data_IF_924834086868
#
_entry.id   IF_924834086868
#
_cell.length_a   1.000
_cell.length_b   1.000
_cell.length_c   1.000
_cell.angle_alpha   90.00
_cell.angle_beta   90.00
_cell.angle_gamma   90.00
#
_symmetry.space_group_name_H-M   'P 1'
#
loop_
_entity.id
_entity.type
_entity.pdbx_description
1 polymer ?
#
# COMPACT_ATOMS: atom_id res chain seq x y z
N UNK A 1 -29.33 -15.96 7.05
CA UNK A 1 -28.39 -15.01 7.16
C UNK A 1 -27.29 -15.22 7.83
N UNK A 2 -26.04 -14.55 7.05
CA UNK A 2 -25.22 -15.55 7.39
C UNK A 2 -24.62 -14.10 8.79
N UNK A 3 -24.03 -14.32 9.71
CA UNK A 3 -23.47 -13.72 10.91
C UNK A 3 -22.40 -12.97 10.37
N UNK A 4 -22.30 -12.28 10.71
CA UNK A 4 -20.56 -11.13 10.24
C UNK A 4 -19.57 -12.07 11.44
N UNK A 5 -18.67 -12.87 11.21
CA UNK A 5 -17.49 -12.51 11.75
C UNK A 5 -16.23 -11.80 12.13
N UNK A 6 -15.96 -11.98 13.28
CA UNK A 6 -14.35 -10.93 13.53
C UNK A 6 -13.48 -10.97 12.73
N UNK A 7 -13.36 -12.00 12.24
CA UNK A 7 -12.06 -12.28 11.09
C UNK A 7 -12.39 -11.84 9.72
N UNK A 8 -14.01 -11.55 9.08
CA UNK A 8 -14.22 -11.03 8.24
C UNK A 8 -14.08 -9.69 8.25
N UNK A 9 -14.02 -8.75 9.31
CA UNK A 9 -13.13 -7.46 9.36
C UNK A 9 -12.27 -7.25 9.05
N UNK A 10 -11.31 -8.64 9.73
CA UNK A 10 -9.98 -8.66 9.84
C UNK A 10 -9.41 -8.44 8.15
N UNK A 11 -10.19 -9.26 7.64
CA UNK A 11 -9.36 -9.94 6.45
C UNK A 11 -10.43 -8.86 5.44
N UNK A 12 -11.28 -8.29 5.58
CA UNK A 12 -11.65 -7.06 4.58
C UNK A 12 -10.38 -5.96 4.74
N UNK A 13 -10.00 -5.78 5.90
CA UNK A 13 -9.18 -4.70 6.36
C UNK A 13 -7.50 -5.25 5.55
N UNK A 14 -7.39 -6.51 5.84
CA UNK A 14 -6.27 -6.94 4.90
C UNK A 14 -6.12 -6.86 3.69
N UNK A 15 -7.03 -6.63 2.95
CA UNK A 15 -7.55 -7.37 2.15
C UNK A 15 -7.26 -5.58 1.37
N UNK A 16 -7.83 -4.30 2.09
CA UNK A 16 -7.68 -2.87 1.54
C UNK A 16 -6.39 -2.74 1.79
N UNK A 17 -5.54 -3.10 2.53
CA UNK A 17 -4.07 -2.70 2.71
C UNK A 17 -3.16 -3.44 1.45
N UNK A 18 -3.08 -4.17 1.32
CA UNK A 18 -2.89 -4.90 0.33
C UNK A 18 -2.91 -4.02 -1.07
N UNK A 19 -4.66 -4.00 -1.62
CA UNK A 19 -4.45 -2.74 -2.63
C UNK A 19 -3.93 -1.42 -2.01
N UNK A 20 -4.18 -1.29 -1.24
CA UNK A 20 -3.32 0.33 -0.68
C UNK A 20 -2.06 0.43 -0.69
N UNK A 21 -1.36 -0.55 -0.30
CA UNK A 21 -0.10 -1.20 -0.72
C UNK A 21 0.93 -1.29 -1.62
N UNK A 22 -0.34 -1.82 -2.46
CA UNK A 22 0.48 -1.79 -3.84
C UNK A 22 0.46 -1.03 -4.87
N UNK A 23 -0.29 0.27 -4.20
CA UNK A 23 -0.68 1.18 -4.67
C UNK A 23 0.24 2.11 -4.52
N UNK A 24 1.05 2.27 -3.38
CA UNK A 24 2.12 2.99 -2.79
C UNK A 24 3.12 2.31 -3.72
N UNK A 25 3.50 1.25 -3.71
CA UNK A 25 4.84 1.00 -4.17
C UNK A 25 4.53 1.40 -6.16
N UNK A 26 3.80 1.16 -6.25
CA UNK A 26 3.50 1.61 -7.64
C UNK A 26 4.02 3.60 -7.62
N UNK A 27 3.68 4.00 -7.00
CA UNK A 27 3.31 5.52 -7.38
C UNK A 27 5.45 5.50 -6.66
N UNK A 28 6.02 4.94 -5.95
CA UNK A 28 7.05 5.01 -5.25
C UNK A 28 7.84 4.18 -6.52
N UNK A 29 7.65 3.85 -7.46
CA UNK A 29 8.52 3.48 -8.42
C UNK A 29 8.06 4.40 -9.30
N UNK A 30 7.16 4.50 -9.84
CA UNK A 30 7.25 6.16 -10.82
C UNK A 30 8.16 6.98 -10.45
N UNK A 31 7.91 7.19 -9.56
CA UNK A 31 8.78 8.37 -8.54
C UNK A 31 10.40 7.99 -8.97
N UNK A 32 10.77 7.04 -8.60
CA UNK A 32 12.08 6.42 -8.17
C UNK A 32 12.97 6.61 -9.85
N UNK A 33 11.67 6.15 -10.81
CA UNK A 33 12.35 6.49 -11.93
C UNK A 33 12.39 7.80 -12.81
N UNK A 34 11.40 8.26 -12.81
CA UNK A 34 11.35 9.35 -13.47
C UNK A 34 11.84 11.16 -12.39
N UNK A 35 12.16 10.65 -11.02
CA UNK A 35 13.02 11.93 -10.56
C UNK A 35 13.85 12.62 -11.20
N UNK A 36 13.96 13.90 -11.15
CA UNK A 36 14.95 14.53 -11.66
C UNK A 36 15.51 16.36 -10.87
N UNK A 37 16.70 16.12 -11.02
CA UNK A 37 16.93 17.73 -10.73
C UNK A 37 17.84 17.50 -9.44
N UNK A 38 18.24 18.38 -8.56
CA UNK A 38 20.04 18.36 -7.89
C UNK A 38 19.59 17.06 -6.62
N UNK A 39 18.20 16.59 -6.75
CA UNK A 39 18.48 15.81 -5.56
C UNK A 39 18.37 14.63 -5.86
N UNK A 40 18.47 14.34 -7.45
CA UNK A 40 18.18 12.87 -8.25
C UNK A 40 19.05 12.02 -7.41
N UNK A 41 20.31 11.86 -6.69
CA UNK A 41 21.02 10.69 -6.39
C UNK A 41 20.32 10.24 -4.68
N UNK A 42 19.87 11.42 -4.12
CA UNK A 42 19.35 10.71 -2.65
C UNK A 42 17.60 10.78 -3.13
N UNK A 43 16.91 10.92 -3.90
CA UNK A 43 15.75 10.82 -4.16
C UNK A 43 15.54 9.48 -4.85
N UNK A 44 16.11 9.31 -5.51
CA UNK A 44 16.36 7.90 -6.76
C UNK A 44 16.49 6.82 -5.44
N UNK A 45 17.76 7.06 -5.17
CA UNK A 45 17.88 5.81 -3.67
C UNK A 45 16.83 6.18 -2.46
N UNK A 46 16.17 6.88 -1.91
CA UNK A 46 15.29 6.57 -1.23
C UNK A 46 14.13 5.99 -1.37
N UNK A 47 13.71 6.51 -2.58
CA UNK A 47 12.44 5.94 -2.87
C UNK A 47 12.52 4.27 -3.33
N UNK A 48 14.14 3.75 -4.08
CA UNK A 48 14.13 2.26 -4.10
C UNK A 48 14.05 1.42 -2.84
N UNK A 49 14.64 2.17 -1.58
CA UNK A 49 14.69 1.81 -0.16
C UNK A 49 13.07 1.87 0.03
N UNK A 50 12.15 2.45 -0.07
CA UNK A 50 10.91 2.29 0.54
C UNK A 50 10.02 1.03 -0.32
N UNK A 51 10.12 1.41 -2.06
CA UNK A 51 9.57 0.37 -2.56
C UNK A 51 10.21 -1.41 -2.11
N UNK A 52 11.27 -0.71 -1.80
CA UNK A 52 11.73 -2.54 -1.64
C UNK A 52 11.59 -3.05 -0.51
N UNK A 53 11.18 -2.04 0.57
CA UNK A 53 10.42 -2.90 1.98
C UNK A 53 9.30 -2.73 1.80
N UNK A 54 8.48 -2.03 0.89
CA UNK A 54 7.19 -2.87 0.77
C UNK A 54 6.70 -3.89 -0.27
N UNK A 55 7.59 -4.71 -0.80
CA UNK A 55 7.39 -5.77 -1.40
C UNK A 55 7.50 -6.70 -0.24
N UNK A 56 7.90 -7.15 0.04
CA UNK A 56 8.05 -8.20 0.96
C UNK A 56 6.60 -8.24 2.31
N UNK A 57 6.77 -6.61 2.60
CA UNK A 57 6.01 -6.56 3.70
C UNK A 57 4.36 -6.48 3.39
N UNK A 58 4.03 -6.80 1.81
CA UNK A 58 2.58 -7.01 1.32
C UNK A 58 2.48 -8.44 1.14
N UNK A 59 3.93 -8.74 0.86
CA UNK A 59 3.70 -10.31 0.29
C UNK A 59 3.61 -11.33 2.40
N UNK A 60 3.59 -10.48 3.18
CA UNK A 60 3.71 -11.45 4.62
C UNK A 60 2.12 -11.15 4.69
N UNK A 61 1.35 -9.80 3.94
CA UNK A 61 -0.21 -9.31 4.30
C UNK A 61 -0.97 -10.50 3.72
N UNK A 62 -0.59 -10.41 2.39
CA UNK A 62 -1.10 -11.52 1.46
C UNK A 62 -1.28 -12.80 2.25
N UNK A 63 -0.14 -13.09 2.94
CA UNK A 63 0.05 -14.48 3.02
C UNK A 63 -0.82 -15.12 4.31
N UNK A 64 -0.99 -13.80 4.92
CA UNK A 64 -1.45 -13.64 6.34
C UNK A 64 -3.00 -13.86 5.83
N UNK A 65 -3.96 -13.62 4.96
CA UNK A 65 -5.11 -12.87 4.30
C UNK A 65 -5.81 -14.97 4.24
N UNK A 66 -4.08 -15.48 3.22
CA UNK A 66 -4.40 -17.09 3.29
C UNK A 66 -4.86 -17.89 4.62
N UNK A 67 -3.68 -17.59 5.55
CA UNK A 67 -3.62 -18.09 7.00
C UNK A 67 -5.28 -17.82 7.46
N UNK A 68 -5.75 -16.60 7.21
CA UNK A 68 -7.24 -16.65 7.48
C UNK A 68 -8.30 -17.30 6.84
N UNK A 69 -8.02 -18.19 5.97
CA UNK A 69 -9.12 -18.86 4.72
C UNK A 69 -9.78 -18.36 3.96
N UNK A 70 -9.12 -16.73 3.81
CA UNK A 70 -9.65 -16.13 2.31
C UNK A 70 -8.38 -15.92 1.18
N UNK A 71 -8.98 -16.00 0.21
CA UNK A 71 -8.15 -14.83 -1.07
C UNK A 71 -7.46 -14.02 -0.95
N UNK A 72 -6.13 -13.73 -1.29
CA UNK A 72 -5.26 -12.62 -1.54
C UNK A 72 -6.09 -11.69 -2.74
N UNK A 73 -6.02 -10.44 -2.70
CA UNK A 73 -6.43 -9.60 -3.69
C UNK A 73 -5.20 -9.84 -4.50
N UNK A 74 -5.71 -9.39 -5.67
CA UNK A 74 -4.47 -9.51 -6.77
C UNK A 74 -5.14 -8.75 -8.08
N UNK A 75 -3.77 -8.85 -9.17
CA UNK A 75 -4.40 -8.11 -10.61
C UNK A 75 -4.36 -6.47 -10.58
N UNK A 76 -3.46 -6.39 -11.72
CA UNK A 76 -3.30 -4.58 -11.80
C UNK A 76 -4.47 -3.74 -11.45
N UNK A 77 -5.38 -3.98 -12.39
CA UNK A 77 -6.48 -3.44 -12.74
C UNK A 77 -7.39 -3.56 -11.72
N UNK A 78 -7.55 -4.47 -10.71
CA UNK A 78 -8.09 -4.60 -9.35
C UNK A 78 -7.53 -4.12 -8.19
N UNK A 79 -6.56 -4.16 -8.35
CA UNK A 79 -5.81 -3.52 -6.79
C UNK A 79 -5.89 -2.03 -7.01
N UNK A 80 -5.60 -1.30 -8.03
CA UNK A 80 -5.76 -0.31 -8.33
C UNK A 80 -7.33 -0.05 -8.21
N UNK A 81 -8.54 -0.36 -9.06
CA UNK A 81 -10.07 -0.18 -8.51
C UNK A 81 -9.79 -0.34 -7.19
N UNK A 82 -9.72 -0.76 -6.18
CA UNK A 82 -9.48 -1.05 -4.45
C UNK A 82 -9.22 0.08 -3.89
N UNK A 83 -7.83 0.28 -4.53
CA UNK A 83 -7.32 1.39 -3.76
C UNK A 83 -7.44 2.83 -3.83
N UNK A 84 -8.36 3.23 -5.21
CA UNK A 84 -8.67 4.19 -5.54
C UNK A 84 -7.69 5.28 -5.44
N UNK A 85 -6.63 5.16 -5.52
CA UNK A 85 -5.18 6.24 -5.23
C UNK A 85 -5.14 7.20 -6.22
N UNK A 86 -5.18 8.31 -6.21
CA UNK A 86 -4.80 9.48 -7.31
C UNK A 86 -3.16 8.90 -7.67
N UNK A 87 -3.16 8.82 -8.80
CA UNK A 87 -1.76 9.07 -9.50
C UNK A 87 -0.64 9.80 -9.78
N UNK A 88 0.63 9.51 -9.41
CA UNK A 88 1.29 11.23 -9.87
C UNK A 88 1.40 11.28 -11.35
N UNK A 89 1.82 12.52 -12.16
CA UNK A 89 2.33 12.45 -13.19
C UNK A 89 3.50 11.87 -13.10
N UNK A 90 4.00 11.32 -14.59
CA UNK A 90 5.52 10.92 -14.76
C UNK A 90 6.55 12.21 -15.23
N UNK A 91 6.04 13.68 -15.36
CA UNK A 91 6.79 14.65 -15.40
C UNK A 91 7.14 15.50 -13.96
N UNK A 92 6.25 14.91 -13.03
CA UNK A 92 5.77 15.81 -11.92
C UNK A 92 7.40 16.56 -11.63
N UNK A 93 7.31 17.20 -10.57
CA UNK A 93 8.83 17.65 -9.57
C UNK A 93 9.01 16.94 -9.32
N UNK A 94 10.07 16.83 -8.34
CA UNK A 94 10.72 16.35 -7.27
C UNK A 94 10.04 16.39 -6.04
N UNK A 95 9.73 17.94 -6.03
CA UNK A 95 8.63 18.67 -4.86
C UNK A 95 7.66 17.91 -4.60
N UNK A 96 6.91 17.86 -5.73
CA UNK A 96 5.51 17.54 -5.78
C UNK A 96 5.76 15.68 -5.74
N UNK A 97 6.48 15.07 -6.59
CA UNK A 97 7.18 13.30 -6.17
C UNK A 97 7.10 13.46 -4.57
N UNK A 98 7.76 13.95 -3.67
CA UNK A 98 8.03 13.89 -2.18
C UNK A 98 6.47 14.23 -1.41
N UNK A 99 5.96 15.16 -1.67
CA UNK A 99 4.13 15.68 -1.63
C UNK A 99 3.69 14.86 -1.43
N UNK A 100 3.17 13.87 -2.71
CA UNK A 100 2.86 12.85 -3.27
C UNK A 100 2.64 11.52 -2.52
N UNK A 101 4.21 11.16 -2.04
CA UNK A 101 4.15 10.06 -1.75
C UNK A 101 4.23 10.39 0.01
N UNK A 102 4.60 11.35 0.40
CA UNK A 102 3.96 11.37 2.05
C UNK A 102 2.78 11.40 2.00
N UNK A 103 1.56 12.24 1.07
CA UNK A 103 0.06 11.66 1.38
C UNK A 103 -0.13 10.51 1.52
N UNK A 104 0.71 9.34 0.50
CA UNK A 104 0.19 8.42 0.26
C UNK A 104 0.76 7.32 1.42
N UNK A 105 1.90 7.91 1.65
CA UNK A 105 2.14 6.89 2.83
C UNK A 105 1.22 7.21 4.19
N UNK A 106 0.96 8.40 4.89
CA UNK A 106 -0.22 9.05 5.82
C UNK A 106 -0.94 8.17 5.75
N UNK A 107 -2.09 7.82 4.36
CA UNK A 107 -2.98 7.35 4.56
C UNK A 107 -2.81 5.93 4.27
N UNK A 108 -1.85 5.18 4.22
CA UNK A 108 -1.50 4.17 3.93
C UNK A 108 -1.37 3.77 6.08
N UNK A 109 -0.33 4.35 6.96
CA UNK A 109 -0.47 4.17 7.74
C UNK A 109 -1.82 4.26 8.63
N UNK A 110 -2.44 5.53 8.38
CA UNK A 110 -3.93 5.17 9.09
C UNK A 110 -4.72 3.74 8.52
N UNK A 111 -4.44 3.26 7.24
CA UNK A 111 -5.49 2.19 7.21
C UNK A 111 -4.27 0.94 7.69
N UNK A 112 -2.91 0.94 7.82
CA UNK A 112 -2.30 -0.01 8.66
C UNK A 112 -2.93 0.12 10.35
N UNK A 113 -2.96 1.07 10.74
CA UNK A 113 -3.50 1.28 12.34
C UNK A 113 -5.00 0.67 12.15
N UNK A 114 -6.33 0.74 11.17
CA UNK A 114 -7.30 0.24 11.08
C UNK A 114 -7.10 -1.14 11.17
N UNK A 115 -6.44 -1.61 10.29
CA UNK A 115 -6.34 -3.10 10.76
C UNK A 115 -5.86 -3.41 11.50
N UNK A 116 -4.92 -2.75 12.43
CA UNK A 116 -4.32 -3.38 13.53
C UNK A 116 -5.29 -3.53 14.47
N UNK A 117 -6.55 -2.59 14.82
CA UNK A 117 -7.52 -2.25 15.55
C UNK A 117 -8.40 -3.50 15.31
N UNK A 118 -8.63 -3.87 13.96
CA UNK A 118 -9.33 -4.84 13.45
C UNK A 118 -8.82 -6.29 14.01
N UNK A 119 -7.69 -6.20 14.16
CA UNK A 119 -7.13 -7.52 14.18
C UNK A 119 -7.06 -7.90 15.63
N UNK A 120 -7.00 -6.33 16.62
CA UNK A 120 -7.19 -6.71 17.92
C UNK A 120 -8.20 -7.21 18.82
N UNK A 121 -9.09 -6.09 17.59
CA UNK A 121 -10.55 -6.71 18.09
C UNK A 121 -10.94 -8.16 18.06
N UNK A 122 -10.20 -8.83 17.29
CA UNK A 122 -10.94 -10.23 16.74
C UNK A 122 -9.63 -10.99 17.67
N UNK A 123 -8.75 -10.63 18.15
CA UNK A 123 -7.96 -11.74 19.24
C UNK A 123 -6.97 -12.18 17.74
N UNK A 124 -6.61 -11.47 17.07
CA UNK A 124 -5.91 -11.82 16.18
C UNK A 124 -4.28 -10.87 16.02
#
# INVERSE_FOLDING_TARGET
>A
MKNFEPSDKVIKALRQVVANSYAVLGQTQICHWNVRGSSFFSLHSAFEAQYTELFPAIDEIAERIRALGAFAPGGLGNLAKMAGMKEIREDASAQDMVKHLSAANNALVADLVSARDAAGDAGD
#
